data_IF_907093249685
#
_entry.id   IF_907093249685
#
_cell.length_a   1.000
_cell.length_b   1.000
_cell.length_c   1.000
_cell.angle_alpha   90.00
_cell.angle_beta   90.00
_cell.angle_gamma   90.00
#
_symmetry.space_group_name_H-M   'P 1'
#
loop_
_entity.id
_entity.type
_entity.pdbx_description
1 polymer ?
#
# COMPACT_ATOMS: atom_id res chain seq x y z
N UNK A 1 -6.73 -11.01 13.49
CA UNK A 1 -6.03 -10.67 12.64
C UNK A 1 -5.79 -9.39 11.75
N UNK A 2 -4.83 -9.29 11.70
CA UNK A 2 -4.30 -7.97 10.90
C UNK A 2 -3.48 -8.35 9.60
N UNK A 3 -4.68 -8.08 8.59
CA UNK A 3 -4.46 -8.30 7.31
C UNK A 3 -3.42 -8.01 6.48
N UNK A 4 -2.35 -7.67 6.35
CA UNK A 4 -1.39 -7.01 5.63
C UNK A 4 -1.46 -6.92 3.94
N UNK A 5 -1.39 -6.10 2.68
CA UNK A 5 -0.46 -6.29 1.44
C UNK A 5 0.63 -6.95 0.98
N UNK A 6 1.54 -6.44 2.08
CA UNK A 6 2.56 -7.30 2.02
C UNK A 6 3.91 -6.55 1.34
N UNK A 7 4.99 -6.50 1.09
CA UNK A 7 6.25 -5.58 0.70
C UNK A 7 7.11 -6.24 0.74
N UNK A 8 8.00 -6.84 -0.57
CA UNK A 8 9.60 -6.94 -1.08
C UNK A 8 10.54 -5.78 0.86
N UNK A 9 10.13 -5.17 0.86
CA UNK A 9 11.01 -4.24 1.24
C UNK A 9 10.64 -4.63 3.34
N UNK A 10 11.73 -4.62 4.11
CA UNK A 10 12.01 -5.67 4.92
C UNK A 10 11.57 -4.18 6.22
N UNK A 11 11.90 -3.39 6.04
CA UNK A 11 11.47 -2.13 7.13
C UNK A 11 10.22 -2.12 6.91
N UNK A 12 9.51 -1.94 5.72
CA UNK A 12 7.67 -2.10 5.61
C UNK A 12 7.35 -3.22 6.70
N UNK A 13 7.68 -4.30 6.16
CA UNK A 13 7.18 -5.39 6.96
C UNK A 13 7.70 -5.09 8.46
N UNK A 14 8.58 -4.87 9.01
CA UNK A 14 9.05 -5.00 10.57
C UNK A 14 8.02 -3.86 10.88
N UNK A 15 7.70 -2.53 9.96
CA UNK A 15 6.26 -1.37 10.50
C UNK A 15 5.33 -1.68 10.49
N UNK A 16 4.48 -2.93 9.66
CA UNK A 16 3.43 -3.58 9.49
C UNK A 16 3.28 -4.36 10.88
N UNK A 17 4.46 -4.62 11.13
CA UNK A 17 4.20 -5.85 12.36
C UNK A 17 4.24 -4.97 13.94
N UNK A 18 5.00 -3.96 13.70
CA UNK A 18 4.50 -3.33 14.71
C UNK A 18 2.85 -2.71 15.07
N UNK A 19 2.46 -2.82 14.20
CA UNK A 19 0.83 -2.34 14.70
C UNK A 19 0.22 -3.70 14.94
N UNK A 20 0.63 -4.58 14.93
CA UNK A 20 0.07 -6.24 15.88
C UNK A 20 0.61 -5.95 17.29
N UNK A 21 1.97 -5.27 17.23
CA UNK A 21 2.42 -4.83 19.19
C UNK A 21 1.93 -4.47 19.54
N UNK A 22 1.03 -3.03 18.50
CA UNK A 22 0.53 -1.96 19.25
C UNK A 22 -0.94 -2.50 19.67
N UNK A 23 -1.65 -3.34 18.61
CA UNK A 23 -3.09 -3.96 18.69
C UNK A 23 -2.96 -4.90 19.64
N UNK A 24 -1.83 -5.93 20.38
CA UNK A 24 -1.71 -6.56 21.39
C UNK A 24 -1.57 -5.85 22.80
N UNK A 25 -1.33 -4.71 22.70
CA UNK A 25 -1.08 -3.67 23.82
C UNK A 25 -2.36 -3.32 24.21
N UNK A 26 -3.45 -2.64 22.76
CA UNK A 26 -4.72 -2.28 23.09
C UNK A 26 -5.82 -3.14 22.81
N UNK A 27 -6.05 -4.32 22.62
CA UNK A 27 -6.48 -5.14 22.82
C UNK A 27 -5.95 -6.52 23.65
N UNK A 28 -5.55 -6.16 25.14
CA UNK A 28 -4.76 -7.74 25.88
C UNK A 28 -5.86 -8.80 26.26
N UNK A 29 -7.26 -8.45 25.80
CA UNK A 29 -8.33 -10.28 25.68
C UNK A 29 -8.60 -10.83 24.20
N UNK A 30 -7.39 -10.37 23.48
CA UNK A 30 -7.84 -10.75 22.21
C UNK A 30 -6.49 -11.45 21.33
N UNK A 31 -6.41 -12.52 21.09
CA UNK A 31 -5.06 -13.18 21.00
C UNK A 31 -5.09 -12.17 18.92
N UNK A 32 -3.92 -11.63 19.07
CA UNK A 32 -3.87 -10.63 17.88
C UNK A 32 -2.53 -11.85 16.63
N UNK A 33 -2.82 -11.49 16.16
CA UNK A 33 -1.40 -11.72 14.74
C UNK A 33 -1.57 -11.32 13.48
N UNK A 34 -0.96 -11.01 12.62
CA UNK A 34 -0.44 -10.40 11.48
C UNK A 34 -0.44 -11.31 10.25
N UNK A 35 -0.59 -10.84 9.10
CA UNK A 35 -0.32 -11.99 7.87
C UNK A 35 -0.62 -10.91 6.73
N UNK A 36 0.37 -11.64 5.49
CA UNK A 36 0.23 -10.41 4.31
C UNK A 36 -0.47 -11.68 3.14
N UNK A 37 -0.78 -11.02 2.19
CA UNK A 37 -1.45 -11.40 0.55
C UNK A 37 -0.23 -11.77 0.19
N UNK A 38 0.77 -11.09 0.34
CA UNK A 38 1.93 -10.75 -0.70
C UNK A 38 3.27 -10.59 -0.37
N UNK A 39 4.01 -11.41 -0.81
CA UNK A 39 5.62 -10.74 -1.09
C UNK A 39 5.95 -10.94 0.51
N UNK A 40 5.53 -11.34 1.43
CA UNK A 40 6.53 -11.04 2.84
C UNK A 40 5.50 -12.10 3.63
N UNK A 41 6.17 -12.73 4.53
CA UNK A 41 5.57 -13.97 5.67
C UNK A 41 5.85 -13.03 6.70
N UNK A 42 4.48 -13.90 7.75
CA UNK A 42 3.33 -14.58 7.42
C UNK A 42 2.88 -14.38 6.28
N UNK A 43 1.84 -15.76 5.90
CA UNK A 43 1.27 -15.19 5.15
C UNK A 43 -0.09 -14.88 6.12
N UNK A 44 -1.25 -14.56 5.19
CA UNK A 44 -2.61 -14.49 5.99
C UNK A 44 -3.59 -15.95 6.81
N UNK A 45 -3.26 -16.76 5.46
CA UNK A 45 -3.33 -17.84 5.91
C UNK A 45 -2.62 -18.76 7.71
N UNK A 46 -1.17 -18.48 7.47
CA UNK A 46 -0.63 -18.89 8.75
C UNK A 46 -1.27 -17.87 9.83
N UNK A 47 -1.39 -16.77 9.84
CA UNK A 47 -1.50 -15.81 11.17
C UNK A 47 -2.75 -16.70 11.47
N UNK A 48 -4.30 -17.03 10.23
CA UNK A 48 -5.43 -17.94 10.58
C UNK A 48 -5.28 -18.91 11.78
N UNK A 49 -4.37 -20.11 10.48
CA UNK A 49 -3.75 -21.09 11.71
C UNK A 49 -3.30 -20.96 13.11
N UNK A 50 -2.53 -20.10 12.97
CA UNK A 50 -2.01 -19.85 14.37
C UNK A 50 -3.08 -19.10 15.39
N UNK A 51 -3.83 -18.51 15.14
CA UNK A 51 -5.27 -18.09 15.74
C UNK A 51 -5.50 -19.39 15.97
N UNK A 52 -6.29 -20.25 15.08
CA UNK A 52 -7.12 -21.40 15.39
C UNK A 52 -6.30 -22.01 16.92
N UNK A 53 -5.16 -22.77 16.04
CA UNK A 53 -3.87 -23.29 17.41
C UNK A 53 -3.91 -22.85 18.68
N UNK A 54 -4.29 -21.33 18.70
CA UNK A 54 -4.52 -20.74 20.06
C UNK A 54 -5.78 -20.77 20.51
N UNK A 55 -6.83 -21.74 20.33
CA UNK A 55 -8.07 -21.77 20.39
C UNK A 55 -9.39 -20.83 19.60
N UNK A 56 -8.72 -20.43 19.08
CA UNK A 56 -9.96 -19.04 18.14
C UNK A 56 -11.09 -19.52 17.44
N UNK A 57 -12.30 -19.47 17.98
CA UNK A 57 -13.71 -20.12 16.78
C UNK A 57 -14.10 -18.91 16.27
N UNK A 58 -14.03 -17.60 16.80
CA UNK A 58 -13.91 -16.49 15.93
C UNK A 58 -12.89 -15.86 15.67
N UNK A 59 -12.66 -15.48 14.62
CA UNK A 59 -11.51 -14.54 14.50
C UNK A 59 -11.87 -13.08 13.48
N UNK A 60 -11.61 -11.66 14.17
CA UNK A 60 -11.85 -10.49 13.25
C UNK A 60 -10.81 -10.34 12.18
N UNK A 61 -11.31 -10.62 11.12
CA UNK A 61 -10.21 -9.92 10.01
C UNK A 61 -10.45 -8.83 9.45
N UNK A 62 -9.13 -8.14 10.18
CA UNK A 62 -9.07 -6.13 10.14
C UNK A 62 -8.12 -6.48 8.91
N UNK A 63 -8.61 -5.50 8.02
CA UNK A 63 -7.64 -4.76 6.69
C UNK A 63 -7.02 -4.29 6.97
N UNK A 64 -5.78 -4.12 7.06
CA UNK A 64 -4.20 -3.16 7.04
C UNK A 64 -4.24 -2.60 5.85
N UNK A 65 -5.63 -1.60 5.43
CA UNK A 65 -5.21 -0.97 3.97
C UNK A 65 -6.10 0.17 4.85
N UNK A 66 -6.11 1.51 3.76
CA UNK A 66 -6.41 2.44 4.42
C UNK A 66 -7.44 2.93 3.01
N UNK A 67 -7.71 2.22 1.87
CA UNK A 67 -9.07 2.10 0.51
C UNK A 67 -9.13 1.00 0.27
N UNK A 68 -10.56 0.86 0.28
CA UNK A 68 -11.31 -0.33 -0.89
C UNK A 68 -11.09 -0.16 -2.11
N UNK A 69 -9.58 -0.91 -2.54
CA UNK A 69 -9.65 -1.36 -3.70
C UNK A 69 -10.02 -2.84 -4.24
N UNK A 70 -8.86 -3.42 -5.08
CA UNK A 70 -9.22 -4.79 -5.54
C UNK A 70 -8.75 -5.47 -4.43
N UNK A 71 -7.73 -5.36 -3.03
CA UNK A 71 -7.75 -6.29 -2.63
C UNK A 71 -8.25 -6.37 -1.20
N UNK A 72 -9.34 -5.09 -0.89
CA UNK A 72 -10.12 -5.00 -0.11
C UNK A 72 -11.31 -6.17 -0.48
N UNK A 73 -11.70 -5.63 -1.48
CA UNK A 73 -13.45 -5.72 -2.37
C UNK A 73 -12.85 -7.23 -2.94
N UNK A 74 -11.93 -7.71 -3.00
CA UNK A 74 -11.86 -9.34 -4.00
C UNK A 74 -11.14 -10.19 -3.12
N UNK A 75 -9.62 -10.09 -3.13
CA UNK A 75 -8.57 -10.67 -2.54
C UNK A 75 -8.31 -11.32 -1.37
N UNK A 76 -8.85 -10.42 -0.42
CA UNK A 76 -9.47 -10.36 1.33
C UNK A 76 -10.27 -11.27 1.51
N UNK A 77 -11.33 -10.75 1.30
CA UNK A 77 -12.79 -11.77 1.04
C UNK A 77 -12.77 -13.07 0.74
N UNK A 78 -12.08 -13.28 -0.67
CA UNK A 78 -11.73 -14.65 -1.84
C UNK A 78 -10.68 -15.58 -0.23
N UNK A 79 -9.99 -15.15 0.50
CA UNK A 79 -8.64 -15.40 1.60
C UNK A 79 -9.59 -15.98 2.63
N UNK A 80 -10.29 -15.01 3.08
CA UNK A 80 -11.55 -15.03 4.19
C UNK A 80 -12.76 -16.36 4.30
N UNK A 81 -13.39 -16.26 3.32
CA UNK A 81 -14.16 -17.42 2.51
C UNK A 81 -13.56 -18.41 2.80
N UNK A 82 -12.82 -18.67 1.42
CA UNK A 82 -11.78 -20.04 1.32
C UNK A 82 -11.38 -20.83 2.82
N UNK A 83 -10.50 -19.78 3.58
CA UNK A 83 -10.40 -20.37 5.09
C UNK A 83 -11.63 -21.09 5.89
N UNK A 84 -12.57 -20.12 6.02
CA UNK A 84 -13.59 -20.35 6.38
C UNK A 84 -14.52 -21.58 6.23
N UNK A 85 -14.60 -22.38 4.71
CA UNK A 85 -15.08 -22.86 4.27
C UNK A 85 -14.19 -24.45 4.38
N UNK A 86 -12.93 -24.37 4.66
CA UNK A 86 -11.81 -25.29 4.92
C UNK A 86 -11.61 -25.36 6.45
N UNK A 87 -12.44 -24.76 7.27
CA UNK A 87 -12.25 -25.24 8.43
C UNK A 87 -13.67 -25.02 9.55
N UNK A 88 -14.39 -26.03 9.64
CA UNK A 88 -15.95 -26.29 10.27
C UNK A 88 -15.50 -26.14 11.50
N UNK A 89 -16.33 -25.49 12.11
CA UNK A 89 -16.84 -24.73 13.23
C UNK A 89 -15.33 -23.34 13.52
N UNK A 90 -15.19 -22.37 12.65
CA UNK A 90 -14.11 -21.09 12.99
C UNK A 90 -14.70 -20.38 12.45
N UNK A 91 -15.56 -19.00 12.79
CA UNK A 91 -15.75 -18.18 11.91
C UNK A 91 -15.59 -17.23 11.83
N UNK A 92 -14.95 -16.57 10.60
CA UNK A 92 -14.25 -15.30 10.49
C UNK A 92 -15.17 -14.00 9.72
N UNK A 93 -15.28 -13.04 10.68
CA UNK A 93 -15.59 -11.82 10.46
C UNK A 93 -15.08 -10.62 9.60
N UNK A 94 -14.93 -10.60 8.37
CA UNK A 94 -13.72 -9.52 7.77
C UNK A 94 -14.50 -7.74 7.84
N UNK A 95 -13.51 -7.20 8.23
CA UNK A 95 -14.15 -5.73 8.76
C UNK A 95 -13.41 -4.80 7.51
N UNK A 96 -14.34 -3.58 7.02
CA UNK A 96 -14.23 -2.78 6.52
C UNK A 96 -12.78 -2.02 6.32
N UNK A 97 -12.32 -1.85 5.10
CA UNK A 97 -10.98 -0.71 5.26
C UNK A 97 -10.87 0.71 6.26
N UNK A 98 -9.92 0.73 6.42
CA UNK A 98 -9.61 2.28 7.83
C UNK A 98 -10.57 3.19 6.97
N UNK A 99 -10.43 3.81 5.54
CA UNK A 99 -11.11 4.45 4.88
C UNK A 99 -10.92 5.75 5.05
N UNK A 100 -11.67 6.85 4.82
CA UNK A 100 -12.02 8.02 5.45
C UNK A 100 -12.31 8.27 7.05
N UNK A 101 -11.62 8.74 7.92
CA UNK A 101 -11.44 8.69 9.24
C UNK A 101 -10.62 10.19 9.58
N UNK A 102 -11.56 10.43 10.64
CA UNK A 102 -11.24 12.13 11.57
C UNK A 102 -9.46 11.45 12.21
N UNK A 103 -9.68 10.05 12.77
CA UNK A 103 -8.05 10.02 13.26
C UNK A 103 -7.02 9.88 12.29
N UNK A 104 -7.32 9.23 11.21
CA UNK A 104 -6.50 9.62 10.32
C UNK A 104 -6.36 11.01 9.64
N UNK A 105 -7.33 11.89 9.50
CA UNK A 105 -6.72 13.11 9.24
C UNK A 105 -6.35 14.01 10.41
N UNK A 106 -6.37 13.22 11.49
CA UNK A 106 -5.37 13.92 12.99
C UNK A 106 -4.23 13.67 12.69
N UNK A 107 -3.74 12.75 12.22
CA UNK A 107 -2.46 11.65 12.29
C UNK A 107 -2.04 12.54 11.28
N UNK A 108 -2.63 12.65 10.38
CA UNK A 108 -1.59 13.70 8.92
C UNK A 108 -1.29 15.00 8.97
N UNK A 109 -2.69 15.34 9.79
CA UNK A 109 -2.43 16.54 10.29
C UNK A 109 -0.80 16.85 11.14
N UNK A 110 -0.92 15.83 12.05
CA UNK A 110 0.26 16.10 12.89
C UNK A 110 1.70 16.13 12.31
N UNK A 111 1.93 14.96 11.36
CA UNK A 111 2.80 14.50 10.54
C UNK A 111 3.66 15.91 9.45
N UNK A 112 1.98 16.33 8.52
CA UNK A 112 1.74 17.86 8.43
C UNK A 112 2.90 18.84 9.37
N UNK A 113 2.48 19.39 10.33
CA UNK A 113 2.41 20.39 11.07
C UNK A 113 4.35 20.05 11.97
N UNK A 114 4.37 18.85 11.94
CA UNK A 114 6.05 17.81 12.49
C UNK A 114 6.91 18.86 11.76
N UNK A 115 6.79 18.66 9.88
CA UNK A 115 7.78 18.86 9.15
C UNK A 115 7.26 20.80 8.69
N UNK A 116 6.23 21.07 9.01
CA UNK A 116 6.03 22.55 9.18
C UNK A 116 7.40 23.41 10.53
N UNK A 117 7.24 22.44 11.49
CA UNK A 117 8.11 22.60 12.85
C UNK A 117 9.69 22.89 12.51
N UNK A 118 10.20 22.00 12.13
CA UNK A 118 11.43 21.86 11.16
C UNK A 118 11.81 22.28 10.07
N UNK A 119 10.84 23.15 9.37
CA UNK A 119 11.02 24.02 8.85
C UNK A 119 12.58 24.84 8.36
N UNK A 120 13.37 25.38 7.98
CA UNK A 120 14.11 26.43 8.02
C UNK A 120 13.65 27.48 7.45
N UNK A 121 12.55 27.85 7.18
CA UNK A 121 12.06 29.12 6.80
C UNK A 121 10.58 29.04 7.50
N UNK A 122 9.74 30.44 7.67
CA UNK A 122 8.76 30.60 8.18
C UNK A 122 7.83 30.87 7.16
N UNK A 123 7.22 30.38 6.56
CA UNK A 123 6.11 30.80 4.95
C UNK A 123 4.95 30.62 6.02
N UNK A 124 3.70 31.36 5.36
CA UNK A 124 2.20 31.10 5.53
C UNK A 124 1.73 30.05 5.16
N UNK A 125 0.94 29.44 5.96
CA UNK A 125 -0.02 28.09 4.83
C UNK A 125 -0.69 28.82 3.24
N UNK A 126 -1.05 29.82 3.44
CA UNK A 126 -1.31 30.51 2.05
C UNK A 126 -0.56 30.33 0.82
N UNK A 127 0.55 30.74 1.29
CA UNK A 127 2.02 31.03 0.33
C UNK A 127 2.01 29.30 -0.05
N UNK A 128 1.67 28.29 0.81
CA UNK A 128 1.92 27.02 0.59
C UNK A 128 1.28 26.28 -0.55
N UNK A 129 1.83 25.06 -1.18
CA UNK A 129 0.60 23.88 -1.95
C UNK A 129 0.94 23.16 -1.01
N UNK A 130 -0.23 22.38 -0.83
CA UNK A 130 0.02 20.86 -0.05
C UNK A 130 -0.36 19.92 -1.20
N UNK A 131 0.86 18.78 -1.42
CA UNK A 131 0.65 17.97 -2.09
C UNK A 131 0.29 16.67 -1.62
N UNK A 132 -0.66 15.98 -1.62
CA UNK A 132 -0.88 14.56 -1.41
C UNK A 132 -0.73 13.58 -2.19
N UNK A 133 0.17 12.67 -1.53
CA UNK A 133 0.34 11.10 -2.64
C UNK A 133 -0.19 10.56 -1.87
N UNK A 134 -1.20 9.84 -2.97
CA UNK A 134 -1.80 8.60 -2.83
C UNK A 134 -0.74 7.53 -3.47
N UNK A 135 -1.49 5.87 -3.15
CA UNK A 135 -0.47 4.80 -3.81
C UNK A 135 -1.23 5.09 -5.13
N UNK A 136 -2.20 5.32 -5.68
CA UNK A 136 -2.88 5.26 -6.85
C UNK A 136 -3.58 3.70 -7.14
N UNK A 137 -4.68 3.47 -7.84
CA UNK A 137 -4.92 2.09 -8.11
C UNK A 137 -5.97 2.18 -9.59
N UNK A 138 -6.35 1.16 -9.82
CA UNK A 138 -7.35 1.32 -11.12
C UNK A 138 -8.85 1.41 -10.56
N UNK A 139 -8.87 1.25 -9.39
CA UNK A 139 -10.15 1.73 -8.87
C UNK A 139 -10.47 3.35 -8.23
N UNK A 140 -11.51 3.80 -9.48
CA UNK A 140 -12.23 5.13 -9.31
C UNK A 140 -12.67 5.85 -7.98
N UNK A 141 -13.26 5.09 -7.20
CA UNK A 141 -13.82 5.10 -5.89
C UNK A 141 -12.65 4.97 -4.71
N UNK A 142 -11.58 4.32 -5.10
CA UNK A 142 -10.35 4.67 -3.50
C UNK A 142 -9.60 5.92 -4.42
N UNK A 143 -9.64 5.97 -5.58
CA UNK A 143 -8.63 6.98 -5.74
C UNK A 143 -9.46 8.21 -5.62
N UNK A 144 -10.78 8.37 -5.05
CA UNK A 144 -11.64 9.51 -5.04
C UNK A 144 -11.26 9.96 -4.04
N UNK A 145 -11.13 8.45 -2.69
CA UNK A 145 -10.85 9.06 -1.17
C UNK A 145 -9.36 9.68 -1.10
N UNK A 146 -8.38 9.89 -1.81
CA UNK A 146 -7.04 10.18 -1.88
C UNK A 146 -7.31 11.81 -1.62
N UNK A 147 -8.38 12.28 -3.23
CA UNK A 147 -9.00 13.58 -3.52
C UNK A 147 -9.37 13.94 -2.00
N UNK A 148 -10.58 13.40 -1.95
CA UNK A 148 -11.50 13.76 -0.23
C UNK A 148 -10.70 14.02 0.66
N UNK A 149 -9.50 13.15 1.28
CA UNK A 149 -8.92 13.49 1.97
C UNK A 149 -7.80 15.02 1.68
N UNK A 150 -7.44 14.79 0.47
CA UNK A 150 -6.35 16.23 0.13
C UNK A 150 -7.42 17.49 0.40
N UNK A 151 -8.71 17.35 0.05
CA UNK A 151 -9.57 18.73 0.09
C UNK A 151 -9.96 18.59 1.93
N UNK A 152 -9.79 17.79 2.31
CA UNK A 152 -9.99 17.69 3.99
C UNK A 152 -8.83 18.50 4.77
N UNK A 153 -7.32 18.15 4.13
CA UNK A 153 -6.40 18.17 4.70
C UNK A 153 -6.56 20.21 4.18
N UNK A 154 -6.67 20.37 3.30
CA UNK A 154 -6.19 22.00 2.54
C UNK A 154 -6.83 22.71 3.55
N UNK A 155 -8.41 22.47 3.08
CA UNK A 155 -9.53 23.32 3.72
C UNK A 155 -9.37 23.71 5.22
N UNK A 156 -8.98 22.26 5.79
CA UNK A 156 -9.07 22.50 7.35
C UNK A 156 -7.98 22.66 7.95
N UNK A 157 -6.90 22.92 7.32
CA UNK A 157 -5.76 23.41 7.19
C UNK A 157 -4.93 25.16 7.30
N UNK A 158 -5.45 25.28 6.22
CA UNK A 158 -5.72 26.81 5.41
C UNK A 158 -4.45 26.61 4.68
N UNK A 159 -3.88 25.59 3.75
CA UNK A 159 -3.47 25.57 2.69
C UNK A 159 -4.10 26.90 1.87
N UNK A 160 -2.61 27.28 0.36
CA UNK A 160 -3.25 28.26 -0.39
C UNK A 160 -3.83 27.08 -1.65
N UNK A 161 -3.26 26.32 -1.85
CA UNK A 161 -3.83 25.43 -2.88
C UNK A 161 -3.86 23.24 -2.17
N UNK A 162 -4.00 22.61 -3.03
CA UNK A 162 -3.42 21.29 -3.21
C UNK A 162 -3.48 20.75 -4.18
N UNK A 163 -2.45 19.50 -4.40
CA UNK A 163 -2.69 18.52 -5.49
C UNK A 163 -2.39 17.40 -5.08
N UNK A 164 -3.22 16.25 -5.95
CA UNK A 164 -3.49 14.92 -5.61
C UNK A 164 -2.06 14.32 -6.77
N UNK A 165 -1.31 13.79 -6.13
CA UNK A 165 -0.27 12.57 -7.24
C UNK A 165 -0.44 11.54 -6.55
N UNK A 166 0.29 10.03 -7.31
CA UNK A 166 0.18 9.02 -7.59
C UNK A 166 1.67 8.73 -7.27
N UNK A 167 1.88 7.86 -6.37
CA UNK A 167 3.06 6.58 -6.40
C UNK A 167 3.32 5.99 -7.90
N UNK A 168 1.91 5.45 -8.38
CA UNK A 168 1.82 4.45 -9.68
C UNK A 168 0.69 4.36 -9.79
N UNK A 169 0.56 3.49 -11.25
CA UNK A 169 -0.63 3.11 -11.64
C UNK A 169 -1.79 4.03 -12.12
N UNK A 170 -2.42 5.36 -11.85
CA UNK A 170 -2.49 6.14 -11.97
C UNK A 170 -2.00 7.45 -11.88
N UNK A 171 -3.07 8.82 -12.57
CA UNK A 171 -2.65 10.00 -12.84
C UNK A 171 -2.79 11.01 -12.01
N UNK A 172 -2.15 12.38 -11.80
CA UNK A 172 -0.57 11.93 -12.06
C UNK A 172 0.53 11.55 -11.23
N UNK A 173 1.33 11.47 -11.72
CA UNK A 173 2.29 10.38 -11.41
C UNK A 173 3.31 11.94 -10.02
N UNK A 174 3.94 11.27 -9.18
CA UNK A 174 4.67 12.71 -8.45
C UNK A 174 5.82 13.68 -9.75
N UNK A 175 6.55 13.30 -10.09
CA UNK A 175 7.21 13.66 -10.61
C UNK A 175 6.73 15.40 -11.70
N UNK A 176 5.59 14.78 -12.70
CA UNK A 176 4.73 15.62 -13.34
C UNK A 176 4.20 16.22 -12.41
N UNK A 177 3.79 16.00 -11.12
CA UNK A 177 2.83 16.99 -10.72
C UNK A 177 3.50 17.35 -10.27
N UNK A 178 5.20 17.30 -9.96
CA UNK A 178 5.92 18.25 -9.17
C UNK A 178 6.48 19.49 -10.15
N UNK A 179 6.52 19.26 -11.01
CA UNK A 179 6.96 20.01 -12.50
C UNK A 179 5.52 20.93 -12.67
N UNK A 180 4.33 20.30 -12.27
CA UNK A 180 2.88 21.13 -12.23
C UNK A 180 3.01 22.29 -11.54
N UNK A 181 3.00 21.69 -10.19
CA UNK A 181 2.79 22.50 -9.04
C UNK A 181 3.77 23.54 -8.81
N UNK A 182 5.24 23.68 -9.19
CA UNK A 182 6.06 24.77 -9.61
C UNK A 182 5.64 26.06 -9.91
N UNK A 183 5.01 25.96 -11.31
CA UNK A 183 4.50 26.33 -12.18
C UNK A 183 3.23 27.60 -11.66
N UNK A 184 2.59 26.95 -10.60
CA UNK A 184 1.53 27.88 -10.09
C UNK A 184 1.79 28.89 -8.92
N UNK A 185 3.24 29.37 -8.73
CA UNK A 185 3.34 30.20 -7.82
C UNK A 185 3.47 30.39 -5.99
N UNK A 186 3.77 29.16 -5.56
CA UNK A 186 3.89 29.15 -4.44
C UNK A 186 4.94 29.38 -3.71
N UNK A 187 5.52 29.73 -2.96
CA UNK A 187 6.74 29.90 -1.99
C UNK A 187 7.06 28.92 -1.48
N UNK A 188 6.39 27.64 -1.45
CA UNK A 188 6.32 26.56 -0.76
C UNK A 188 5.70 25.19 -1.00
N UNK A 189 6.47 24.12 -1.55
CA UNK A 189 5.86 23.13 -1.60
C UNK A 189 5.43 21.74 -0.64
N UNK A 190 4.69 21.43 0.39
CA UNK A 190 4.52 20.69 1.14
C UNK A 190 4.15 19.11 0.63
N UNK A 191 4.96 18.13 0.88
CA UNK A 191 4.46 17.32 0.22
C UNK A 191 4.29 16.11 0.94
N UNK A 192 3.38 15.24 0.87
CA UNK A 192 2.52 14.39 2.67
C UNK A 192 1.81 13.09 1.59
N UNK A 193 2.84 11.70 1.77
CA UNK A 193 2.75 11.25 1.50
C UNK A 193 1.57 9.97 2.21
N UNK A 194 0.14 9.98 1.86
CA UNK A 194 -0.60 9.49 2.69
C UNK A 194 -0.45 7.77 2.48
N UNK A 195 -0.12 7.35 3.75
CA UNK A 195 0.55 6.02 3.82
C UNK A 195 0.60 5.41 5.03
N UNK A 196 0.58 4.18 5.09
CA UNK A 196 0.57 3.79 6.76
C UNK A 196 2.02 3.14 7.08
N UNK A 197 2.79 2.75 5.73
CA UNK A 197 4.59 2.27 6.05
C UNK A 197 5.48 2.90 5.22
N UNK A 198 6.26 2.87 5.59
CA UNK A 198 7.71 2.76 4.47
C UNK A 198 7.54 2.25 3.60
N UNK A 199 8.91 2.00 3.04
CA UNK A 199 9.10 1.47 1.84
C UNK A 199 10.09 2.20 0.21
N UNK A 200 10.03 1.45 -0.80
CA UNK A 200 10.30 1.96 -1.68
C UNK A 200 9.90 2.88 -2.56
N UNK A 201 8.24 2.76 -2.46
CA UNK A 201 7.25 3.94 -2.63
C UNK A 201 7.38 5.07 -2.23
N UNK A 202 7.51 5.46 -1.15
CA UNK A 202 7.72 6.39 0.26
C UNK A 202 9.19 6.77 -0.59
N UNK A 203 9.69 5.96 -0.40
CA UNK A 203 11.60 6.61 -0.95
C UNK A 203 11.66 7.51 -2.26
N UNK A 204 10.92 6.62 -3.28
CA UNK A 204 10.88 7.85 -4.46
C UNK A 204 10.02 8.54 -4.77
N UNK A 205 8.63 8.73 -3.54
CA UNK A 205 8.08 9.54 -3.51
C UNK A 205 9.45 10.99 -3.04
N UNK A 206 10.01 10.72 -1.91
CA UNK A 206 11.02 11.54 -1.72
C UNK A 206 12.22 11.64 -2.15
N UNK A 207 12.77 11.20 -3.17
CA UNK A 207 13.50 11.01 -4.06
C UNK A 207 12.95 12.50 -5.57
N UNK A 208 12.24 12.02 -5.77
CA UNK A 208 11.21 13.12 -6.31
C UNK A 208 11.27 14.40 -6.20
N UNK A 209 10.95 14.52 -4.75
CA UNK A 209 10.53 16.14 -3.97
C UNK A 209 12.36 16.49 -3.99
N UNK A 210 13.41 15.79 -3.61
CA UNK A 210 14.77 16.11 -4.07
C UNK A 210 15.02 16.23 -5.36
N UNK A 211 14.89 16.29 -6.57
CA UNK A 211 14.95 16.38 -7.87
C UNK A 211 13.88 17.47 -7.99
N UNK A 212 12.85 17.90 -7.67
CA UNK A 212 11.62 19.25 -7.56
C UNK A 212 12.60 20.34 -7.15
N UNK A 213 13.27 19.92 -6.00
CA UNK A 213 14.18 21.33 -4.83
C UNK A 213 15.51 21.66 -6.07
N UNK A 214 15.74 20.72 -6.59
CA UNK A 214 17.36 21.16 -7.51
C UNK A 214 16.81 21.17 -8.82
N UNK A 215 15.60 21.39 -9.58
CA UNK A 215 15.31 22.00 -10.27
C UNK A 215 14.80 23.65 -10.21
N UNK A 216 14.20 23.52 -8.80
CA UNK A 216 13.01 24.70 -8.44
C UNK A 216 13.73 25.38 -7.07
N UNK A 217 15.19 25.68 -7.10
CA UNK A 217 15.60 26.65 -5.83
C UNK A 217 15.08 27.53 -5.65
N UNK A 218 14.25 28.34 -6.06
CA UNK A 218 13.26 29.75 -5.64
C UNK A 218 12.11 28.75 -4.69
N UNK A 219 11.50 27.82 -4.85
CA UNK A 219 10.79 26.88 -4.19
C UNK A 219 10.81 26.25 -3.00
N UNK A 220 10.62 26.50 -1.88
CA UNK A 220 10.72 25.38 -0.80
C UNK A 220 10.28 24.23 -0.70
N UNK A 221 10.90 22.92 -0.46
CA UNK A 221 10.15 21.85 -0.74
C UNK A 221 10.17 20.99 0.66
N UNK A 222 8.84 20.59 1.17
CA UNK A 222 9.21 20.33 2.38
C UNK A 222 8.39 18.85 2.11
N UNK A 223 9.30 17.59 3.57
CA UNK A 223 8.72 16.26 3.06
C UNK A 223 7.88 16.08 4.60
N UNK A 224 6.62 15.97 4.70
CA UNK A 224 6.05 15.51 5.69
C UNK A 224 6.38 13.81 6.07
N UNK A 225 6.70 13.19 6.74
CA UNK A 225 6.25 12.05 7.30
C UNK A 225 5.23 11.42 6.59
N UNK A 226 5.23 10.41 6.68
CA UNK A 226 3.78 9.40 6.15
C UNK A 226 3.07 9.11 7.61
N UNK A 227 1.97 8.33 7.70
CA UNK A 227 1.07 8.10 9.02
C UNK A 227 1.83 7.47 9.88
N UNK A 228 2.38 6.20 9.52
CA UNK A 228 3.09 5.24 10.39
C UNK A 228 2.68 4.65 11.79
N UNK A 229 3.15 4.56 12.64
CA UNK A 229 2.53 4.18 14.17
C UNK A 229 2.00 5.56 14.83
N UNK A 230 1.27 6.22 14.40
CA UNK A 230 0.93 7.70 14.79
C UNK A 230 -0.24 7.01 15.61
N UNK A 231 -0.07 6.95 17.03
CA UNK A 231 -1.34 6.79 18.12
C UNK A 231 -2.99 6.78 17.74
N UNK A 232 -3.05 7.66 16.53
CA UNK A 232 -4.79 7.87 15.56
C UNK A 232 -4.77 6.52 14.45
N UNK A 233 -3.43 6.12 14.16
CA UNK A 233 -3.78 5.19 13.57
C UNK A 233 -4.09 3.89 13.97
N UNK A 234 -3.46 3.84 15.07
CA UNK A 234 -3.36 2.77 16.08
C UNK A 234 -5.15 2.94 16.52
N UNK A 235 -5.89 3.78 16.79
CA UNK A 235 -7.24 4.17 17.42
C UNK A 235 -8.21 3.73 16.05
N UNK A 236 -7.72 4.32 14.90
CA UNK A 236 -8.53 3.64 13.48
C UNK A 236 -8.49 2.38 13.54
N UNK A 237 -7.55 1.71 13.74
CA UNK A 237 -7.20 -0.14 13.47
C UNK A 237 -8.16 -0.61 15.20
N UNK A 238 -8.19 -0.18 16.16
CA UNK A 238 -9.27 -0.30 17.42
C UNK A 238 -10.61 0.15 17.22
N UNK A 239 -11.20 0.78 16.27
CA UNK A 239 -12.52 0.90 15.84
C UNK A 239 -12.88 0.13 14.68
N UNK A 240 -12.05 -0.28 13.68
CA UNK A 240 -12.57 -1.59 12.62
C UNK A 240 -12.62 -2.62 13.47
N UNK A 241 -11.82 -2.79 14.56
CA UNK A 241 -12.34 -4.13 15.65
C UNK A 241 -13.49 -3.97 16.42
N UNK A 242 -13.60 -2.80 16.76
CA UNK A 242 -15.28 -2.88 17.37
C UNK A 242 -16.41 -2.86 16.36
N UNK A 243 -15.94 -2.42 15.24
CA UNK A 243 -17.11 -2.11 14.19
C UNK A 243 -17.43 -3.69 13.77
N UNK A 244 -16.46 -4.92 13.72
CA UNK A 244 -16.52 -5.79 13.56
C UNK A 244 -17.46 -6.50 14.47
N UNK A 245 -17.19 -6.15 16.07
CA UNK A 245 -18.34 -6.82 17.03
C UNK A 245 -19.17 -6.53 17.18
N UNK A 246 -19.43 -4.54 16.67
CA UNK A 246 -21.38 -4.55 16.38
C UNK A 246 -21.72 -4.72 15.33
N UNK A 247 -21.22 -5.56 14.88
CA UNK A 247 -21.87 -5.64 13.17
C UNK A 247 -21.88 -4.54 12.37
N UNK A 248 -21.07 -3.61 12.12
CA UNK A 248 -21.00 -2.36 11.53
C UNK A 248 -19.96 -2.06 10.66
N UNK A 249 -20.04 -3.25 9.68
CA UNK A 249 -18.53 -3.65 8.50
C UNK A 249 -18.88 -3.23 7.14
N UNK A 250 -20.51 -2.44 7.13
CA UNK A 250 -20.85 -2.14 5.77
C UNK A 250 -19.54 -1.54 4.83
N UNK A 251 -19.32 -2.31 4.04
CA UNK A 251 -18.30 -1.63 2.60
C UNK A 251 -19.06 -0.63 2.14
N UNK A 252 -18.98 0.49 1.40
CA UNK A 252 -19.86 1.22 0.15
C UNK A 252 -19.61 0.64 -0.91
N UNK A 253 -20.51 -0.47 -0.56
CA UNK A 253 -20.79 -1.44 -2.37
C UNK A 253 -22.14 -0.57 -3.12
N UNK A 254 -22.21 0.49 -2.78
CA UNK A 254 -22.95 1.51 -3.96
C UNK A 254 -22.24 1.97 -4.43
N UNK A 255 -21.23 1.83 -4.52
CA UNK A 255 -20.31 2.49 -5.76
C UNK A 255 -19.11 1.50 -6.13
N UNK A 256 -19.31 -0.07 -6.01
CA UNK A 256 -18.85 -1.00 -6.40
C UNK A 256 -18.54 -1.05 -7.57
N UNK A 257 -17.24 -1.31 -8.05
CA UNK A 257 -17.09 -1.78 -9.17
C UNK A 257 -17.89 -3.25 -9.94
N UNK A 258 -17.79 -4.42 -8.72
CA UNK A 258 -17.90 -5.69 -8.74
C UNK A 258 -19.13 -5.48 -8.39
N UNK A 259 -20.05 -4.74 -8.31
CA UNK A 259 -22.13 -5.00 -7.49
C UNK A 259 -22.53 -4.13 -8.23
N UNK A 260 -22.37 -3.03 -8.49
CA UNK A 260 -23.19 -1.13 -9.16
C UNK A 260 -22.08 -1.39 -10.88
N UNK A 261 -22.92 -0.65 -11.57
CA UNK A 261 -22.37 -0.29 -13.11
C UNK A 261 -22.05 1.18 -12.58
N UNK A 262 -20.80 1.14 -12.67
CA UNK A 262 -19.69 2.67 -12.34
C UNK A 262 -19.24 2.55 -13.75
N UNK A 263 -19.49 3.87 -14.56
CA UNK A 263 -19.04 4.55 -15.79
C UNK A 263 -17.32 3.92 -15.53
N UNK A 264 -17.03 3.27 -16.73
CA UNK A 264 -15.63 2.89 -17.26
C UNK A 264 -15.51 1.37 -17.21
N UNK A 265 -16.59 0.85 -15.77
CA UNK A 265 -16.14 -0.50 -15.14
C UNK A 265 -17.81 -1.32 -15.28
N UNK A 266 -18.12 -0.96 -16.86
CA UNK A 266 -19.47 -2.16 -16.87
C UNK A 266 -19.52 -3.10 -17.47
N UNK A 267 -18.14 -3.99 -17.52
CA UNK A 267 -17.76 -5.35 -17.60
C UNK A 267 -17.33 -5.51 -16.41
N UNK A 268 -17.49 -5.15 -15.05
CA UNK A 268 -16.69 -5.62 -14.04
C UNK A 268 -17.56 -6.38 -13.15
N UNK A 269 -18.70 -5.82 -13.71
CA UNK A 269 -20.37 -5.77 -12.62
C UNK A 269 -20.71 -7.44 -12.75
N UNK A 270 -20.56 -8.06 -11.19
CA UNK A 270 -20.63 -9.37 -11.30
C UNK A 270 -19.47 -10.17 -11.63
N UNK A 271 -18.54 -10.07 -11.98
CA UNK A 271 -17.26 -11.09 -11.87
C UNK A 271 -17.23 -11.59 -10.97
N UNK A 272 -16.70 -13.06 -10.63
CA UNK A 272 -16.86 -13.87 -9.46
C UNK A 272 -15.44 -13.44 -8.98
N UNK A 273 -15.32 -13.48 -7.59
CA UNK A 273 -14.46 -12.85 -6.44
C UNK A 273 -13.20 -14.32 -6.77
N UNK A 274 -11.87 -14.18 -6.91
CA UNK A 274 -10.75 -15.03 -6.90
C UNK A 274 -9.57 -14.46 -6.93
N UNK A 275 -8.61 -14.44 -5.81
CA UNK A 275 -7.71 -14.35 -5.62
C UNK A 275 -6.34 -14.38 -6.77
N UNK A 276 -6.13 -12.87 -6.82
CA UNK A 276 -5.20 -12.67 -8.18
C UNK A 276 -3.70 -13.15 -7.73
N UNK A 277 -3.68 -13.18 -6.55
CA UNK A 277 -2.17 -13.00 -5.71
C UNK A 277 -1.52 -14.61 -5.41
N UNK A 278 -2.19 -15.69 -6.01
CA UNK A 278 -1.17 -16.96 -5.63
C UNK A 278 0.17 -17.39 -5.93
N UNK A 279 0.59 -16.47 -7.15
CA UNK A 279 1.92 -17.03 -7.65
C UNK A 279 3.06 -15.92 -6.81
N UNK A 280 2.70 -15.06 -5.79
CA UNK A 280 3.50 -14.44 -5.39
C UNK A 280 3.11 -14.40 -4.03
N UNK A 281 2.66 -15.25 -3.35
CA UNK A 281 2.46 -15.50 -1.29
C UNK A 281 3.71 -15.61 -0.80
N UNK A 282 4.08 -14.83 0.11
CA UNK A 282 5.27 -14.94 0.73
C UNK A 282 6.69 -15.52 -0.60
N UNK A 283 6.76 -14.77 -2.13
CA UNK A 283 7.44 -15.26 -2.76
C UNK A 283 8.29 -14.15 -2.35
N UNK A 284 9.94 -14.63 -2.65
CA UNK A 284 10.94 -13.59 -2.40
C UNK A 284 11.63 -13.95 -0.99
N UNK A 285 11.26 -14.47 0.12
CA UNK A 285 11.67 -14.69 1.77
C UNK A 285 12.10 -15.92 1.75
N UNK A 286 12.78 -16.36 0.51
CA UNK A 286 13.82 -17.85 0.83
C UNK A 286 15.34 -17.55 0.82
N UNK A 287 15.67 -16.11 0.80
CA UNK A 287 17.04 -15.98 0.81
C UNK A 287 17.08 -15.72 2.49
N UNK A 288 17.71 -16.59 3.42
CA UNK A 288 18.93 -17.13 3.76
C UNK A 288 19.11 -18.44 4.61
N UNK A 289 19.31 -19.58 4.15
CA UNK A 289 19.46 -20.53 4.91
C UNK A 289 20.63 -21.15 3.82
N UNK A 290 21.63 -20.50 4.23
CA UNK A 290 22.79 -21.29 3.93
C UNK A 290 22.88 -22.53 4.13
N UNK A 291 22.49 -23.65 3.56
CA UNK A 291 22.99 -25.23 3.57
C UNK A 291 24.12 -25.41 2.45
N UNK A 292 25.13 -24.99 3.33
CA UNK A 292 26.52 -26.20 2.49
C UNK A 292 26.22 -27.32 2.73
N UNK A 293 25.95 -27.64 1.70
CA UNK A 293 26.23 -29.56 1.20
C UNK A 293 27.54 -29.39 -0.01
N UNK A 294 28.53 -29.84 1.07
CA UNK A 294 29.38 -30.49 0.27
C UNK A 294 29.02 -31.44 -0.34
N UNK A 295 29.40 -31.40 -2.10
CA UNK A 295 29.28 -32.82 -2.74
C UNK A 295 30.72 -32.56 -3.60
N UNK A 296 31.02 -34.23 -3.56
CA UNK A 296 32.77 -34.11 -4.01
C UNK A 296 32.05 -34.85 -5.52
N UNK A 297 32.70 -34.08 -6.59
CA UNK A 297 32.54 -34.64 -7.91
C UNK A 297 33.72 -35.12 -8.42
N UNK A 298 33.20 -36.84 -8.79
CA UNK A 298 34.12 -37.78 -9.53
C UNK A 298 33.19 -38.27 -10.63
N UNK A 299 33.98 -37.85 -11.61
CA UNK A 299 34.05 -38.40 -13.07
C UNK A 299 33.47 -37.79 -14.21
N UNK A 300 34.16 -36.88 -15.42
CA UNK A 300 35.32 -37.57 -15.91
C UNK A 300 34.33 -38.18 -16.97
N UNK A 301 33.95 -37.58 -18.53
CA UNK A 301 34.30 -38.19 -19.79
C UNK A 301 34.11 -36.80 -20.86
N UNK A 302 35.67 -36.95 -21.32
CA UNK A 302 35.81 -36.48 -22.40
C UNK A 302 34.78 -36.59 -23.74
N UNK A 303 34.60 -35.33 -24.69
CA UNK A 303 34.39 -35.31 -25.88
C UNK A 303 34.58 -34.26 -27.04
N UNK A 304 35.34 -33.68 -27.67
CA UNK A 304 35.87 -33.30 -28.79
C UNK A 304 35.33 -32.03 -29.71
N UNK A 305 36.27 -31.35 -29.63
CA UNK A 305 36.39 -30.06 -30.65
C UNK A 305 35.83 -30.58 -32.00
N UNK A 306 35.44 -29.75 -32.79
CA UNK A 306 35.26 -29.79 -34.49
C UNK A 306 34.35 -28.24 -34.56
N UNK A 307 35.51 -27.23 -35.47
CA UNK A 307 35.29 -26.34 -35.45
C UNK A 307 34.58 -26.26 -36.98
N UNK A 308 34.11 -25.27 -37.54
CA UNK A 308 33.60 -25.02 -38.86
C UNK A 308 32.73 -23.90 -39.12
N UNK A 309 33.58 -22.63 -39.50
CA UNK A 309 32.61 -21.77 -40.89
C UNK A 309 31.50 -20.72 -40.93
N UNK A 310 31.52 -20.15 -40.58
CA UNK A 310 30.78 -18.54 -41.23
C UNK A 310 31.07 -19.02 -42.85
N UNK A 311 30.05 -18.49 -43.60
CA UNK A 311 30.46 -17.14 -45.06
C UNK A 311 28.68 -15.86 -44.90
N UNK A 312 29.47 -14.85 -44.59
CA UNK A 312 28.08 -13.82 -45.35
C UNK A 312 27.63 -13.90 -45.86
N UNK A 313 26.17 -13.29 -46.75
CA UNK A 313 24.91 -12.84 -47.58
C UNK A 313 24.60 -11.82 -47.31
N UNK A 314 24.36 -10.84 -48.27
CA UNK A 314 24.23 -9.45 -48.35
C UNK A 314 22.67 -9.38 -48.23
N UNK A 315 22.47 -7.88 -47.82
CA UNK A 315 21.51 -7.08 -48.26
C UNK A 315 19.89 -7.17 -48.48
N UNK A 316 18.96 -6.54 -47.98
CA UNK A 316 18.41 -5.50 -48.77
C UNK A 316 16.90 -4.69 -48.02
N UNK A 317 16.76 -3.86 -47.85
CA UNK A 317 15.47 -2.77 -47.46
C UNK A 317 14.32 -3.38 -47.56
N UNK A 318 12.85 -2.91 -46.66
CA UNK A 318 11.79 -2.84 -46.65
C UNK A 318 11.20 -1.29 -45.82
N UNK A 319 10.43 -0.80 -46.24
CA UNK A 319 9.72 -0.04 -45.76
C UNK A 319 8.21 -0.16 -44.99
N UNK A 320 7.56 0.45 -44.62
CA UNK A 320 6.28 0.42 -44.41
C UNK A 320 5.63 -0.74 -43.58
N UNK A 321 4.96 0.02 -41.88
CA UNK A 321 4.30 1.00 -41.59
C UNK A 321 3.85 1.33 -40.37
#
# INVERSE_FOLDING_TARGET
MICGHGSRDDDAVVEFNRLAVHLRARLPDYPVESGFLEFARPVIREGFDALVAAGATRILAVPGMLFAAGHVKNDLPWEVNSFAAETPGVTVEFGRDLGIDPKLLKAAQARIEEAEAAAPTAVDRKDTLLMVVGRGTNDSDANSNISKVARMLWEGMGFGWTEVCYSGVTSPLVGPGLAHAARLGYKRIMVFPYFLFTGILVRRIYDGVDAAAAAHPDIEFLKASYLSDHPMVIESFVDRVQDILAGETAMNCQLCKYREQVIGFEAAVGATQAGHHHHVRGAGTDGDHHHHHGHNHGHGHDHGHGEGHDPGGERKSGTTS
#
